data_IF_646371485312
#
_entry.id   IF_646371485312
#
_cell.length_a   1.000
_cell.length_b   1.000
_cell.length_c   1.000
_cell.angle_alpha   90.00
_cell.angle_beta   90.00
_cell.angle_gamma   90.00
#
_symmetry.space_group_name_H-M   'P 1'
#
loop_
_entity.id
_entity.type
_entity.pdbx_description
1 polymer ?
#
# COMPACT_ATOMS: atom_id res chain seq x y z
N UNK A 1 31.17 -2.37 27.24
CA UNK A 1 30.70 -1.52 26.63
C UNK A 1 29.42 -2.03 25.35
N UNK A 2 28.53 -2.05 26.19
CA UNK A 2 27.42 -2.59 25.58
C UNK A 2 26.33 -1.85 24.34
N UNK A 3 26.57 -2.95 23.50
CA UNK A 3 26.01 -2.43 21.87
C UNK A 3 24.71 -2.51 22.38
N UNK A 4 24.18 -1.01 21.90
CA UNK A 4 22.52 -0.67 22.94
C UNK A 4 22.03 -0.66 21.35
N UNK A 5 21.17 -1.98 21.00
CA UNK A 5 20.44 -2.07 19.90
C UNK A 5 19.70 -1.65 19.73
N UNK A 6 19.45 -0.36 19.49
CA UNK A 6 18.09 0.83 19.34
C UNK A 6 17.56 0.13 17.97
N UNK A 7 16.54 -1.20 18.40
CA UNK A 7 15.81 -1.75 17.48
C UNK A 7 14.92 -0.46 16.08
N UNK A 8 15.36 -0.90 15.18
CA UNK A 8 14.96 -0.09 14.15
C UNK A 8 13.34 0.01 14.51
N UNK A 9 13.06 1.26 14.57
CA UNK A 9 11.44 1.49 14.83
C UNK A 9 10.97 1.91 13.49
N UNK A 10 10.09 0.33 13.09
CA UNK A 10 9.84 0.32 11.74
C UNK A 10 8.69 1.16 12.15
N UNK A 11 8.22 2.35 11.17
CA UNK A 11 6.78 3.21 11.41
C UNK A 11 6.37 2.57 9.94
N UNK A 12 5.37 2.40 10.99
CA UNK A 12 3.79 0.97 9.99
C UNK A 12 2.73 2.81 9.25
N UNK A 13 2.60 3.60 9.94
CA UNK A 13 1.81 4.36 9.93
C UNK A 13 0.72 4.11 11.10
N UNK A 14 -0.27 5.17 11.23
CA UNK A 14 -1.62 5.22 12.09
C UNK A 14 -2.25 3.66 12.05
N UNK A 15 -2.98 3.41 12.97
CA UNK A 15 -3.51 1.67 13.11
C UNK A 15 -4.58 1.88 11.83
N UNK A 16 -5.18 3.09 11.44
CA UNK A 16 -5.92 2.72 10.08
C UNK A 16 -4.98 2.70 9.07
N UNK A 17 -4.32 3.33 8.80
CA UNK A 17 -3.37 2.73 7.53
C UNK A 17 -2.70 1.30 7.36
N UNK A 18 -2.36 1.00 9.35
CA UNK A 18 -1.73 -0.70 9.39
C UNK A 18 -2.81 -1.31 9.02
N UNK A 19 -4.41 -1.37 9.41
CA UNK A 19 -5.44 -2.47 9.26
C UNK A 19 -5.83 -2.35 7.64
N UNK A 20 -5.60 -1.26 7.22
CA UNK A 20 -5.68 -1.17 5.64
C UNK A 20 -4.75 -1.99 4.97
N UNK A 21 -3.45 -2.05 5.18
CA UNK A 21 -2.52 -3.11 4.90
C UNK A 21 -2.63 -4.83 5.43
N UNK A 22 -3.19 -5.12 6.37
CA UNK A 22 -3.73 -5.96 6.79
C UNK A 22 -5.00 -6.61 5.69
N UNK A 23 -5.83 -6.02 5.40
CA UNK A 23 -6.99 -6.17 4.87
C UNK A 23 -6.55 -6.34 3.04
N UNK A 24 -5.18 -5.50 2.76
CA UNK A 24 -4.82 -5.43 1.46
C UNK A 24 -3.94 -6.83 1.19
N UNK A 25 -3.96 -7.48 2.50
CA UNK A 25 -2.73 -8.22 2.52
C UNK A 25 -3.52 -10.08 3.01
N UNK A 26 -3.51 -10.59 1.37
CA UNK A 26 -4.64 -12.32 1.95
C UNK A 26 -3.86 -13.03 2.70
N UNK A 27 -2.83 -12.97 2.95
CA UNK A 27 -1.89 -14.08 4.18
C UNK A 27 -2.03 -13.30 5.03
N UNK A 28 -2.00 -11.99 5.44
CA UNK A 28 -2.45 -11.07 6.55
C UNK A 28 -4.19 -11.35 7.38
N UNK A 29 -5.10 -11.52 6.24
CA UNK A 29 -6.25 -11.77 6.61
C UNK A 29 -6.97 -12.92 6.28
N UNK A 30 -5.99 -13.67 6.05
CA UNK A 30 -6.04 -15.37 6.67
C UNK A 30 -5.72 -15.91 8.02
N UNK A 31 -4.42 -15.25 8.35
CA UNK A 31 -4.33 -15.06 9.83
C UNK A 31 -5.33 -14.42 10.78
N UNK A 32 -6.07 -13.25 10.61
CA UNK A 32 -7.02 -13.02 11.45
C UNK A 32 -8.61 -13.49 11.28
N UNK A 33 -8.94 -14.36 10.21
CA UNK A 33 -9.38 -15.55 10.24
C UNK A 33 -9.19 -16.66 11.18
N UNK A 34 -8.32 -17.33 10.68
CA UNK A 34 -7.77 -17.92 11.84
C UNK A 34 -7.41 -18.06 13.29
N UNK A 35 -6.86 -16.78 13.29
CA UNK A 35 -6.88 -16.28 15.22
C UNK A 35 -8.42 -16.11 15.60
N UNK A 36 -9.15 -15.13 15.38
CA UNK A 36 -10.59 -14.61 15.44
C UNK A 36 -11.78 -15.41 14.60
N UNK A 37 -11.76 -16.06 13.65
CA UNK A 37 -12.76 -16.95 12.64
C UNK A 37 -13.25 -15.82 11.89
N UNK A 38 -15.14 -16.45 11.80
CA UNK A 38 -15.30 -15.18 10.53
C UNK A 38 -16.27 -14.46 11.65
N UNK A 39 -16.33 -14.67 12.94
CA UNK A 39 -17.07 -13.71 13.75
C UNK A 39 -16.85 -12.20 13.81
N UNK A 40 -15.96 -11.71 14.15
CA UNK A 40 -15.70 -10.06 13.65
C UNK A 40 -16.30 -10.02 12.63
N UNK A 41 -16.49 -10.47 11.49
CA UNK A 41 -16.79 -10.58 9.95
C UNK A 41 -18.45 -10.56 9.93
N UNK A 42 -18.70 -11.30 10.42
CA UNK A 42 -20.30 -11.78 10.63
C UNK A 42 -20.81 -11.00 11.45
N UNK A 43 -20.49 -10.21 12.72
CA UNK A 43 -21.19 -9.13 13.43
C UNK A 43 -20.88 -7.77 13.27
N UNK A 44 -20.04 -7.45 12.14
CA UNK A 44 -19.90 -6.39 11.82
C UNK A 44 -20.13 -6.09 10.08
N UNK A 45 -21.03 -7.25 9.31
CA UNK A 45 -20.76 -7.57 7.65
C UNK A 45 -19.41 -7.31 7.51
N UNK A 46 -18.52 -6.89 7.97
CA UNK A 46 -17.00 -6.76 6.85
C UNK A 46 -15.54 -6.10 8.07
N UNK A 47 -14.75 -6.84 7.37
CA UNK A 47 -13.53 -6.36 8.37
C UNK A 47 -13.49 -4.67 7.87
N UNK A 48 -13.70 -4.20 7.11
CA UNK A 48 -13.89 -2.78 7.44
C UNK A 48 -14.60 -1.65 8.54
N UNK A 49 -15.84 -2.84 8.86
CA UNK A 49 -16.75 -2.05 9.36
C UNK A 49 -16.44 -2.91 11.64
N UNK A 50 -15.21 -3.56 10.78
CA UNK A 50 -14.69 -3.59 12.64
C UNK A 50 -14.40 -2.60 13.12
N UNK A 51 -14.99 -2.35 14.48
CA UNK A 51 -14.57 -0.81 15.21
C UNK A 51 -13.47 -0.98 15.57
N UNK A 52 -12.89 0.44 16.24
CA UNK A 52 -11.52 0.97 16.05
C UNK A 52 -11.09 -0.03 17.52
N UNK A 53 -11.85 -0.64 18.87
CA UNK A 53 -11.39 -0.97 19.53
C UNK A 53 -11.41 -2.62 19.26
N UNK A 54 -11.95 -3.33 18.72
CA UNK A 54 -11.49 -4.10 18.28
C UNK A 54 -10.52 -4.45 17.18
N UNK A 55 -10.01 -3.74 16.29
CA UNK A 55 -8.74 -3.98 14.90
C UNK A 55 -7.64 -3.63 16.19
N UNK A 56 -7.88 -2.73 17.51
CA UNK A 56 -6.39 -2.51 17.77
C UNK A 56 -6.02 -3.64 18.68
N UNK A 57 -7.27 -4.90 19.25
CA UNK A 57 -6.96 -6.08 19.73
C UNK A 57 -6.19 -6.94 18.65
N UNK A 58 -6.59 -7.23 17.04
CA UNK A 58 -6.55 -7.72 16.42
C UNK A 58 -5.10 -7.69 15.73
N UNK A 59 -4.76 -6.22 15.86
CA UNK A 59 -3.47 -5.59 15.07
C UNK A 59 -2.22 -5.84 16.50
N UNK A 60 -2.82 -6.22 17.83
CA UNK A 60 -1.81 -6.44 19.08
C UNK A 60 -1.69 -7.94 18.43
N UNK A 61 -2.32 -8.44 18.19
CA UNK A 61 -2.35 -10.13 18.20
C UNK A 61 -1.58 -9.96 16.98
N UNK A 62 -1.81 -10.17 16.02
CA UNK A 62 -1.03 -9.54 14.88
C UNK A 62 0.49 -9.14 15.01
N UNK A 63 0.64 -8.39 15.38
CA UNK A 63 2.23 -7.78 15.62
C UNK A 63 3.00 -9.07 16.57
N UNK A 64 2.19 -9.83 17.52
CA UNK A 64 2.80 -10.92 18.40
C UNK A 64 3.19 -12.60 17.29
N UNK A 65 2.46 -12.37 15.91
CA UNK A 65 2.82 -13.26 14.84
C UNK A 65 4.00 -13.15 14.51
N UNK A 66 4.41 -14.32 14.16
CA UNK A 66 6.11 -14.69 13.27
C UNK A 66 5.58 -14.24 11.61
N UNK A 67 6.55 -13.41 11.43
CA UNK A 67 6.52 -13.01 10.18
C UNK A 67 5.35 -12.09 9.67
N UNK A 68 5.09 -11.26 10.29
CA UNK A 68 3.77 -10.27 10.12
C UNK A 68 4.78 -8.74 9.88
N UNK A 69 4.96 -8.50 10.00
CA UNK A 69 6.08 -7.41 9.88
C UNK A 69 6.89 -7.21 8.53
N UNK A 70 7.53 -8.83 8.46
CA UNK A 70 8.09 -9.19 6.98
C UNK A 70 7.00 -9.14 6.09
N UNK A 71 5.72 -9.87 6.15
CA UNK A 71 4.87 -9.33 5.32
C UNK A 71 4.24 -8.32 4.97
N UNK A 72 3.88 -7.83 6.13
CA UNK A 72 3.63 -6.03 5.92
C UNK A 72 4.52 -5.27 4.70
N UNK A 73 5.90 -5.60 5.36
CA UNK A 73 6.91 -4.84 4.30
C UNK A 73 6.99 -5.18 3.04
N UNK A 74 7.26 -6.67 3.10
CA UNK A 74 7.36 -6.82 1.70
C UNK A 74 5.85 -6.60 0.57
N UNK A 75 4.66 -6.30 1.27
CA UNK A 75 3.94 -5.62 0.62
C UNK A 75 4.06 -4.05 0.00
N UNK A 76 4.18 -3.28 1.01
CA UNK A 76 4.86 -1.99 0.77
C UNK A 76 6.10 -1.41 -0.35
N UNK A 77 6.92 -2.57 -0.25
CA UNK A 77 8.32 -2.53 -1.17
C UNK A 77 7.66 -2.87 -2.70
N UNK A 78 6.55 -3.83 -2.77
CA UNK A 78 5.85 -4.03 -4.46
C UNK A 78 5.42 -2.96 -4.83
N UNK A 79 4.65 -2.28 -3.60
CA UNK A 79 3.57 -0.98 -4.27
C UNK A 79 4.45 0.06 -4.54
N UNK A 80 5.59 0.10 -4.00
CA UNK A 80 6.46 1.24 -4.11
C UNK A 80 6.91 1.17 -5.53
N UNK A 81 7.56 -0.23 -5.85
CA UNK A 81 7.76 -0.31 -7.38
C UNK A 81 6.84 -0.23 -8.95
N UNK A 82 5.37 -0.14 -7.94
CA UNK A 82 4.05 -0.55 -9.20
C UNK A 82 4.12 1.00 -9.25
N UNK A 83 3.80 1.67 -7.73
CA UNK A 83 3.90 3.18 -7.97
C UNK A 83 4.57 4.00 -9.01
N UNK A 84 6.16 3.67 -8.42
CA UNK A 84 7.24 4.46 -9.57
C UNK A 84 7.42 4.06 -11.07
N UNK A 85 6.53 2.47 -11.60
CA UNK A 85 6.80 2.56 -12.60
C UNK A 85 5.50 2.90 -13.76
N UNK A 86 4.32 3.24 -12.55
CA UNK A 86 3.00 3.89 -12.58
C UNK A 86 3.26 5.60 -13.25
N UNK A 87 4.26 5.76 -12.49
CA UNK A 87 4.77 7.28 -12.62
C UNK A 87 5.33 7.77 -13.79
N UNK A 88 6.34 6.53 -13.91
CA UNK A 88 7.38 6.42 -15.37
C UNK A 88 6.33 6.52 -16.84
N UNK A 89 5.69 6.11 -16.88
CA UNK A 89 4.49 5.55 -17.93
C UNK A 89 3.90 7.22 -18.29
N UNK A 90 3.06 7.14 -17.21
CA UNK A 90 2.14 8.45 -17.17
C UNK A 90 3.78 9.66 -17.38
N UNK A 91 4.83 9.78 -16.80
CA UNK A 91 5.36 11.19 -17.61
C UNK A 91 6.12 10.64 -19.44
N UNK A 92 6.14 9.35 -19.57
CA UNK A 92 6.43 9.05 -21.08
C UNK A 92 5.18 9.51 -21.93
N UNK A 93 4.40 9.14 -21.40
CA UNK A 93 2.79 9.56 -22.22
C UNK A 93 3.22 10.75 -22.57
N UNK A 94 2.78 11.70 -21.18
CA UNK A 94 3.06 13.26 -21.27
C UNK A 94 3.82 13.70 -22.10
N UNK A 95 5.30 13.05 -22.10
CA UNK A 95 6.23 13.83 -22.65
C UNK A 95 5.98 13.66 -24.74
N UNK A 96 5.39 12.51 -25.41
CA UNK A 96 5.04 12.07 -26.29
C UNK A 96 4.09 12.69 -26.24
N UNK A 97 2.82 13.38 -25.98
CA UNK A 97 1.94 14.77 -26.62
C UNK A 97 2.66 15.79 -26.16
N UNK A 98 3.57 16.00 -25.76
CA UNK A 98 4.02 17.49 -25.74
C UNK A 98 4.98 17.52 -27.30
N UNK A 99 5.46 16.30 -27.38
CA UNK A 99 6.48 15.94 -28.86
C UNK A 99 5.25 15.72 -29.75
N UNK A 100 4.23 15.69 -30.06
CA UNK A 100 3.28 15.22 -30.68
C UNK A 100 2.70 16.67 -31.06
N UNK A 101 2.07 17.51 -29.83
CA UNK A 101 1.65 19.00 -30.22
C UNK A 101 2.68 19.83 -30.87
N UNK A 102 4.38 20.13 -30.13
CA UNK A 102 5.01 20.77 -30.59
C UNK A 102 5.57 20.39 -32.54
N UNK A 103 5.28 18.63 -33.12
CA UNK A 103 5.16 18.84 -34.00
C UNK A 103 3.81 19.45 -34.90
N UNK A 104 2.59 19.40 -34.99
CA UNK A 104 1.51 20.01 -35.61
C UNK A 104 2.02 21.58 -35.05
N UNK A 105 2.84 21.69 -34.69
CA UNK A 105 2.43 23.70 -34.28
C UNK A 105 3.91 23.90 -35.24
N UNK A 106 4.47 23.01 -35.48
CA UNK A 106 5.76 23.25 -36.75
C UNK A 106 5.17 23.11 -38.21
N UNK A 107 4.43 22.01 -37.96
CA UNK A 107 3.98 22.21 -39.43
C UNK A 107 3.21 22.73 -40.05
N UNK A 108 1.84 23.29 -39.13
CA UNK A 108 0.95 24.60 -39.48
C UNK A 108 1.37 25.77 -39.49
N UNK A 109 2.95 26.37 -39.55
CA UNK A 109 3.45 27.40 -39.46
C UNK A 109 3.93 27.42 -41.38
N UNK A 110 3.98 26.10 -42.12
CA UNK A 110 4.41 26.61 -43.36
C UNK A 110 3.31 26.29 -44.42
N UNK A 111 2.03 27.05 -44.43
CA UNK A 111 1.28 27.31 -45.33
C UNK A 111 0.91 28.74 -45.27
N UNK A 112 1.02 29.24 -46.07
CA UNK A 112 0.41 30.39 -46.71
C UNK A 112 1.76 31.04 -47.68
N UNK A 113 1.63 30.50 -48.75
CA UNK A 113 2.02 31.30 -50.23
C UNK A 113 0.72 31.28 -50.84
#
# INVERSE_FOLDING_TARGET
MANNGKGKSIYIGTEEEEWDKVLSNSYLLDLVLEGYGGEPIEEHGSCKQIPPKFRKQILTWLRKQNGYYKMLLERISRLEVAFKYLKDMKDKREQELKKKKKRVDAEGSGSNY
#
